data_IF_800556370684
#
_entry.id   IF_800556370684
#
_cell.length_a   1.000
_cell.length_b   1.000
_cell.length_c   1.000
_cell.angle_alpha   90.00
_cell.angle_beta   90.00
_cell.angle_gamma   90.00
#
_symmetry.space_group_name_H-M   'P 1'
#
loop_
_entity.id
_entity.type
_entity.pdbx_description
1 polymer ?
#
# COMPACT_ATOMS: atom_id res chain seq x y z
N UNK A 1 63.70 33.29 -10.49
CA UNK A 1 64.01 34.54 -11.00
C UNK A 1 62.78 35.13 -11.36
N UNK A 2 62.32 36.27 -10.47
CA UNK A 2 61.44 37.25 -10.66
C UNK A 2 59.73 37.54 -11.04
N UNK A 3 59.49 37.65 -9.85
CA UNK A 3 58.05 38.44 -10.23
C UNK A 3 58.77 40.44 -10.28
N UNK A 4 57.97 41.35 -10.20
CA UNK A 4 56.59 41.46 -9.77
C UNK A 4 55.66 42.40 -10.62
N UNK A 5 54.36 43.32 -9.66
CA UNK A 5 53.73 43.97 -9.38
C UNK A 5 52.69 44.80 -10.46
N UNK A 6 51.82 44.78 -10.33
CA UNK A 6 51.24 45.58 -9.66
C UNK A 6 50.16 46.63 -9.84
N UNK A 7 49.01 47.19 -9.34
CA UNK A 7 48.21 48.07 -8.84
C UNK A 7 47.30 48.89 -10.44
N UNK A 8 46.53 49.36 -10.19
CA UNK A 8 45.49 49.72 -9.23
C UNK A 8 43.99 50.31 -9.82
N UNK A 9 42.95 50.47 -8.62
CA UNK A 9 42.19 51.30 -9.00
C UNK A 9 40.61 51.29 -9.13
N UNK A 10 39.76 51.29 -8.36
CA UNK A 10 38.30 51.58 -8.40
C UNK A 10 38.26 53.24 -8.92
N UNK A 11 37.27 53.66 -9.03
CA UNK A 11 35.92 53.98 -8.14
C UNK A 11 34.53 53.62 -8.61
N UNK A 12 34.11 53.70 -7.66
CA UNK A 12 32.64 54.01 -7.13
C UNK A 12 31.48 54.61 -8.05
N UNK A 13 30.28 54.14 -8.13
CA UNK A 13 28.81 54.39 -8.53
C UNK A 13 28.23 54.17 -7.89
N UNK A 14 28.01 54.84 -6.76
CA UNK A 14 26.25 54.68 -6.14
C UNK A 14 25.06 55.39 -6.31
N UNK A 15 24.50 53.78 -7.00
CA UNK A 15 22.78 54.12 -6.72
C UNK A 15 21.75 53.45 -5.47
N UNK A 16 21.75 53.95 -4.37
CA UNK A 16 21.02 53.77 -3.24
C UNK A 16 19.46 53.77 -4.12
N UNK A 17 18.89 52.98 -4.30
CA UNK A 17 17.09 52.70 -4.15
C UNK A 17 16.45 52.43 -2.68
N UNK A 18 15.71 52.99 -2.38
CA UNK A 18 15.20 52.99 -0.94
C UNK A 18 14.45 51.58 -1.23
N UNK A 19 14.60 50.86 0.26
CA UNK A 19 13.15 49.97 0.30
C UNK A 19 12.78 50.36 1.52
N UNK A 20 11.08 51.46 0.92
CA UNK A 20 10.25 51.56 1.30
C UNK A 20 9.69 50.72 2.66
N UNK A 21 10.03 50.89 3.97
CA UNK A 21 9.21 49.89 4.50
C UNK A 21 7.67 48.88 4.54
N UNK A 22 7.37 47.83 4.48
CA UNK A 22 6.26 47.25 4.65
C UNK A 22 6.06 47.17 5.91
N UNK A 23 4.63 47.85 6.03
CA UNK A 23 3.87 48.01 7.29
C UNK A 23 3.57 46.25 8.16
N UNK A 24 3.96 46.54 9.65
CA UNK A 24 3.81 45.05 10.37
C UNK A 24 2.56 45.35 10.73
N UNK A 25 1.92 44.27 9.53
CA UNK A 25 0.35 43.63 9.72
C UNK A 25 0.15 42.94 11.21
N UNK A 26 -0.76 43.54 11.72
CA UNK A 26 -1.29 43.23 13.13
C UNK A 26 -1.85 41.95 13.09
N UNK A 27 -1.14 40.99 13.50
CA UNK A 27 -1.68 39.65 13.93
C UNK A 27 -2.89 39.93 14.45
N UNK A 28 -4.02 39.40 13.62
CA UNK A 28 -5.48 38.72 13.74
C UNK A 28 -5.50 38.03 15.63
N UNK A 29 -6.46 38.35 16.41
CA UNK A 29 -6.33 37.61 17.35
C UNK A 29 -7.03 36.04 17.02
N UNK A 30 -6.42 35.26 17.63
CA UNK A 30 -7.13 33.84 17.42
C UNK A 30 -8.74 33.70 18.17
N UNK A 31 -9.27 33.02 17.33
CA UNK A 31 -10.97 33.22 17.73
C UNK A 31 -10.83 31.99 19.23
N UNK A 32 -11.66 32.85 20.23
CA UNK A 32 -11.65 31.77 21.15
C UNK A 32 -12.48 30.63 21.02
N UNK A 33 -12.83 30.00 21.74
CA UNK A 33 -13.28 28.70 21.93
C UNK A 33 -14.87 28.52 21.82
N UNK A 34 -15.55 28.45 21.11
CA UNK A 34 -17.24 28.69 21.33
C UNK A 34 -17.78 28.67 22.65
N UNK A 35 -18.55 29.84 23.43
CA UNK A 35 -19.08 29.74 24.13
C UNK A 35 -20.12 28.73 24.27
N UNK A 36 -20.89 28.49 25.18
CA UNK A 36 -21.90 27.74 25.55
C UNK A 36 -22.97 27.94 24.57
N UNK A 37 -23.86 26.96 24.27
CA UNK A 37 -24.81 27.19 23.43
C UNK A 37 -25.87 27.80 24.22
N UNK A 38 -26.40 29.06 23.99
CA UNK A 38 -27.81 29.73 24.60
C UNK A 38 -28.83 28.13 24.82
N UNK A 39 -29.59 28.08 25.84
CA UNK A 39 -30.88 27.38 25.66
C UNK A 39 -32.06 28.17 25.08
N UNK A 40 -32.02 27.67 23.95
CA UNK A 40 -33.48 28.35 23.09
C UNK A 40 -34.65 27.75 23.80
N UNK A 41 -35.11 28.57 24.29
CA UNK A 41 -36.33 28.00 25.56
C UNK A 41 -37.72 27.26 24.61
N UNK A 42 -37.35 26.15 23.63
CA UNK A 42 -38.34 25.72 23.52
C UNK A 42 -37.97 24.27 23.49
N UNK A 43 -37.42 23.86 24.34
CA UNK A 43 -37.09 22.51 24.73
C UNK A 43 -36.82 21.22 24.18
N UNK A 44 -36.56 21.16 23.04
CA UNK A 44 -35.89 20.19 22.02
C UNK A 44 -34.76 19.98 22.48
N UNK A 45 -33.84 19.63 22.98
CA UNK A 45 -32.36 19.10 22.65
C UNK A 45 -32.04 18.49 21.79
N UNK A 46 -30.93 19.09 20.82
CA UNK A 46 -30.55 18.52 19.45
C UNK A 46 -30.26 16.82 19.75
N UNK A 47 -31.13 16.14 19.15
CA UNK A 47 -31.04 14.54 19.40
C UNK A 47 -29.73 13.71 19.51
N UNK A 48 -29.93 13.82 20.97
CA UNK A 48 -28.47 13.56 21.95
C UNK A 48 -28.60 11.34 21.01
N UNK A 49 -27.80 11.21 20.25
CA UNK A 49 -27.95 9.70 19.97
C UNK A 49 -28.39 8.62 21.50
N UNK A 50 -29.72 8.36 21.22
CA UNK A 50 -29.62 7.27 22.08
C UNK A 50 -28.91 6.69 22.37
N UNK A 51 -29.17 6.48 24.26
CA UNK A 51 -28.11 5.42 24.67
C UNK A 51 -28.47 4.24 25.53
N UNK A 52 -27.79 3.31 25.80
CA UNK A 52 -28.19 2.53 26.18
C UNK A 52 -29.06 2.12 27.20
N UNK A 53 -29.10 3.58 28.19
CA UNK A 53 -30.00 3.56 29.52
C UNK A 53 -31.44 4.06 29.09
N UNK A 54 -31.48 4.51 28.00
CA UNK A 54 -33.14 5.03 27.18
C UNK A 54 -33.28 3.89 26.70
N UNK A 55 -33.11 2.95 26.02
CA UNK A 55 -33.54 1.34 25.38
C UNK A 55 -34.00 1.21 26.85
N UNK A 56 -33.49 0.60 27.72
CA UNK A 56 -33.76 -0.13 28.74
C UNK A 56 -34.79 0.98 29.32
N UNK A 57 -35.15 1.70 29.40
CA UNK A 57 -35.65 2.58 30.28
C UNK A 57 -37.32 2.45 29.28
N UNK A 58 -37.22 2.69 28.26
CA UNK A 58 -38.16 2.70 27.33
C UNK A 58 -38.87 1.21 27.47
N UNK A 59 -37.63 0.33 27.26
CA UNK A 59 -38.71 -0.61 27.14
C UNK A 59 -38.73 -1.51 28.67
N UNK A 60 -38.44 -1.23 29.52
CA UNK A 60 -38.82 -1.17 30.47
C UNK A 60 -38.21 -2.22 31.24
N UNK A 61 -37.10 -2.83 30.94
CA UNK A 61 -35.97 -3.68 31.68
C UNK A 61 -34.62 -2.85 32.01
N UNK A 62 -33.62 -3.95 32.52
CA UNK A 62 -32.69 -3.67 32.84
C UNK A 62 -31.35 -3.00 31.95
N UNK A 63 -31.05 -2.29 31.83
CA UNK A 63 -29.41 -2.69 31.00
C UNK A 63 -28.80 -3.83 30.72
N UNK A 64 -28.47 -4.37 31.75
CA UNK A 64 -28.16 -5.70 31.67
C UNK A 64 -28.91 -6.70 30.23
N UNK A 65 -29.76 -6.41 30.76
CA UNK A 65 -31.01 -7.02 29.49
C UNK A 65 -31.07 -7.02 28.12
N UNK A 66 -31.33 -5.16 28.37
CA UNK A 66 -30.89 -4.74 26.79
C UNK A 66 -29.63 -5.28 26.25
N UNK A 67 -28.31 -4.81 26.72
CA UNK A 67 -27.09 -5.69 26.49
C UNK A 67 -27.05 -7.40 25.61
N UNK A 68 -27.54 -8.23 26.75
CA UNK A 68 -28.22 -9.67 26.22
C UNK A 68 -28.49 -9.54 24.75
N UNK A 69 -29.93 -8.76 25.09
CA UNK A 69 -30.85 -8.56 23.52
C UNK A 69 -29.61 -8.52 22.46
N UNK A 70 -28.91 -6.89 22.69
CA UNK A 70 -28.21 -6.64 21.68
C UNK A 70 -26.89 -7.88 20.96
N UNK A 71 -26.42 -8.76 22.09
CA UNK A 71 -25.46 -9.32 22.04
C UNK A 71 -25.98 -10.95 21.42
N UNK A 72 -27.30 -11.21 21.39
CA UNK A 72 -27.57 -12.73 20.49
C UNK A 72 -27.91 -13.54 22.19
N UNK A 73 -27.41 -13.23 23.58
CA UNK A 73 -27.61 -14.24 24.14
C UNK A 73 -28.88 -14.97 24.34
N UNK A 74 -28.90 -16.26 24.69
CA UNK A 74 -30.18 -17.02 24.54
C UNK A 74 -30.91 -16.96 26.23
N UNK A 75 -30.55 -16.16 26.80
CA UNK A 75 -31.17 -16.19 28.25
C UNK A 75 -32.37 -15.25 28.56
N UNK A 76 -33.20 -14.59 27.11
CA UNK A 76 -33.96 -13.32 27.30
C UNK A 76 -35.71 -13.89 26.30
N UNK A 77 -35.95 -14.10 27.14
CA UNK A 77 -38.05 -14.41 26.75
C UNK A 77 -37.99 -13.61 25.29
N UNK A 78 -38.33 -14.41 23.95
CA UNK A 78 -38.78 -13.85 22.98
C UNK A 78 -39.72 -12.92 22.87
N UNK A 79 -40.69 -12.34 23.94
CA UNK A 79 -41.55 -11.35 24.13
C UNK A 79 -40.67 -9.91 24.52
N UNK A 80 -39.44 -10.19 25.58
CA UNK A 80 -38.78 -9.47 26.21
C UNK A 80 -37.79 -9.40 24.60
N UNK A 81 -37.37 -9.79 23.74
CA UNK A 81 -36.20 -9.77 22.83
C UNK A 81 -37.12 -8.66 21.78
N UNK A 82 -37.87 -9.46 21.62
CA UNK A 82 -38.83 -8.78 20.29
C UNK A 82 -39.49 -6.87 20.72
N UNK A 83 -39.53 -6.31 21.91
CA UNK A 83 -39.78 -5.30 22.79
C UNK A 83 -38.69 -4.78 22.56
N UNK A 84 -37.58 -4.89 23.04
CA UNK A 84 -36.25 -4.58 23.05
C UNK A 84 -35.67 -4.41 22.16
N UNK A 85 -35.69 -5.11 21.08
CA UNK A 85 -35.59 -4.58 19.10
C UNK A 85 -36.18 -3.46 18.62
N UNK A 86 -38.10 -3.82 19.11
CA UNK A 86 -38.69 -2.79 18.41
C UNK A 86 -38.23 -0.96 19.11
N UNK A 87 -37.53 -0.86 20.17
CA UNK A 87 -37.55 0.08 20.72
C UNK A 87 -35.59 0.60 20.25
N UNK A 88 -35.16 -0.18 20.38
CA UNK A 88 -34.20 -0.08 19.54
C UNK A 88 -34.11 0.61 18.11
N UNK A 89 -34.94 -0.36 17.17
CA UNK A 89 -35.57 0.69 16.28
C UNK A 89 -35.90 1.82 16.26
N UNK A 90 -37.37 1.96 16.93
CA UNK A 90 -38.06 3.14 17.29
C UNK A 90 -36.79 4.62 17.62
N UNK A 91 -35.65 4.17 18.54
CA UNK A 91 -34.88 5.43 19.12
C UNK A 91 -33.67 5.71 18.12
N UNK A 92 -33.49 4.58 17.20
CA UNK A 92 -31.92 4.20 16.35
C UNK A 92 -31.27 4.46 16.86
N UNK A 93 -31.08 3.65 18.14
CA UNK A 93 -30.20 3.38 18.73
C UNK A 93 -29.27 2.58 18.06
N UNK A 94 -28.17 2.54 18.31
CA UNK A 94 -26.42 2.15 17.73
C UNK A 94 -25.58 1.57 19.30
N UNK A 95 -25.90 0.44 18.82
CA UNK A 95 -24.74 -0.21 20.10
C UNK A 95 -23.02 0.17 20.41
N UNK A 96 -22.55 1.03 21.12
CA UNK A 96 -21.58 1.68 20.90
C UNK A 96 -20.18 0.58 21.14
N UNK A 97 -19.73 0.34 20.01
CA UNK A 97 -18.70 -1.14 20.15
C UNK A 97 -17.74 -0.87 21.14
N UNK A 98 -17.28 0.63 21.36
CA UNK A 98 -16.54 0.54 22.51
C UNK A 98 -16.71 -0.19 23.96
N UNK A 99 -18.11 0.06 24.29
CA UNK A 99 -19.09 -0.60 25.22
C UNK A 99 -19.08 -2.27 25.02
N UNK A 100 -18.92 -2.76 23.81
CA UNK A 100 -19.03 -4.01 23.62
C UNK A 100 -17.45 -4.42 23.59
N UNK A 101 -16.32 -4.00 23.14
CA UNK A 101 -15.63 -4.27 23.00
C UNK A 101 -14.99 -4.39 24.75
N UNK A 102 -14.98 -3.87 25.85
CA UNK A 102 -14.68 -4.22 27.31
C UNK A 102 -15.36 -5.10 27.58
N UNK A 103 -16.44 -5.90 27.39
CA UNK A 103 -17.04 -6.91 27.75
C UNK A 103 -16.62 -8.17 27.08
N UNK A 104 -15.54 -8.11 25.82
CA UNK A 104 -15.62 -9.50 25.34
C UNK A 104 -14.10 -9.98 24.63
N UNK A 105 -12.90 -8.67 25.86
CA UNK A 105 -11.86 -8.82 25.15
C UNK A 105 -11.03 -8.52 24.22
N UNK A 106 -12.37 -8.56 23.22
CA UNK A 106 -12.09 -8.59 21.57
C UNK A 106 -12.58 -7.55 20.96
N UNK A 107 -12.18 -6.38 19.93
CA UNK A 107 -12.30 -4.99 19.44
C UNK A 107 -13.02 -5.81 18.15
N UNK A 108 -12.55 -6.79 17.60
CA UNK A 108 -13.53 -6.84 16.37
C UNK A 108 -12.57 -5.90 15.43
N UNK A 109 -11.78 -5.20 15.47
CA UNK A 109 -11.20 -4.61 14.55
C UNK A 109 -9.76 -5.12 13.90
N UNK A 110 -9.29 -5.28 12.43
CA UNK A 110 -7.96 -5.63 11.97
C UNK A 110 -7.50 -3.86 11.65
N UNK A 111 -6.28 -3.87 12.17
CA UNK A 111 -5.70 -2.43 11.10
C UNK A 111 -4.59 -3.48 10.24
N UNK A 112 -4.60 -2.55 9.23
CA UNK A 112 -4.10 -2.40 8.17
C UNK A 112 -3.50 -1.16 7.89
N UNK A 113 -1.67 -1.50 7.98
CA UNK A 113 -0.57 -0.52 7.63
C UNK A 113 0.13 -0.45 5.72
N UNK A 114 -0.52 0.44 5.76
CA UNK A 114 -0.13 0.99 4.65
C UNK A 114 1.15 2.12 4.89
N UNK A 115 1.65 1.98 3.23
CA UNK A 115 3.39 2.93 3.25
C UNK A 115 2.52 4.24 2.20
N UNK A 116 3.07 5.32 2.83
CA UNK A 116 2.90 6.51 2.22
C UNK A 116 4.05 7.25 1.68
N UNK A 117 4.07 6.86 -0.06
CA UNK A 117 5.70 6.83 -0.42
C UNK A 117 5.67 8.74 -1.15
N UNK A 118 4.22 9.22 -0.56
CA UNK A 118 4.24 10.08 -1.59
C UNK A 118 4.40 11.78 -0.44
N UNK A 119 4.77 12.84 -1.69
CA UNK A 119 5.50 14.09 -1.41
C UNK A 119 3.74 14.82 -1.25
N UNK A 120 3.43 15.77 0.03
CA UNK A 120 2.19 15.98 -0.29
C UNK A 120 1.64 16.76 -1.64
N UNK A 121 2.34 17.37 -2.48
CA UNK A 121 2.16 18.32 -3.21
C UNK A 121 2.02 17.58 -4.70
N UNK A 122 1.75 16.29 -4.89
CA UNK A 122 2.10 15.68 -6.33
C UNK A 122 0.74 14.76 -6.76
N UNK A 123 -0.06 15.25 -6.22
CA UNK A 123 -0.92 14.44 -5.85
C UNK A 123 -1.63 13.65 -7.31
N UNK A 124 -1.47 14.29 -8.64
CA UNK A 124 -1.84 14.21 -9.90
C UNK A 124 -1.81 12.79 -10.45
N UNK A 125 -0.27 11.91 -10.50
CA UNK A 125 0.02 10.94 -11.29
C UNK A 125 0.55 9.71 -9.97
N UNK A 126 0.54 10.18 -9.08
CA UNK A 126 1.25 9.07 -8.32
C UNK A 126 0.41 8.51 -7.28
N UNK A 127 -1.14 8.58 -7.28
CA UNK A 127 -2.19 7.78 -6.52
C UNK A 127 -2.08 6.45 -7.33
N UNK A 128 -1.40 6.23 -8.13
CA UNK A 128 -1.46 5.10 -8.97
C UNK A 128 -0.89 3.91 -7.85
N UNK A 129 0.36 4.42 -7.10
CA UNK A 129 0.70 4.00 -6.12
C UNK A 129 -0.27 2.79 -5.34
N UNK A 130 -2.03 3.51 -5.04
CA UNK A 130 -2.97 3.34 -4.47
C UNK A 130 -3.47 1.87 -5.23
N UNK A 131 -3.40 1.82 -6.40
CA UNK A 131 -3.90 0.18 -6.86
C UNK A 131 -3.81 -0.92 -6.39
N UNK A 132 -1.90 -1.48 -5.98
CA UNK A 132 -1.80 -2.19 -5.34
C UNK A 132 -2.57 -2.40 -3.68
N UNK A 133 -2.46 -1.27 -2.79
CA UNK A 133 -2.79 -1.86 -1.48
C UNK A 133 -4.76 -1.73 -1.77
N UNK A 134 -5.18 -0.87 -3.10
CA UNK A 134 -7.18 -1.40 -3.20
C UNK A 134 -6.98 -2.76 -3.32
N UNK A 135 -6.32 -3.56 -4.43
CA UNK A 135 -6.93 -4.38 -4.35
C UNK A 135 -6.50 -5.94 -3.34
N UNK A 136 -5.13 -5.47 -2.26
CA UNK A 136 -5.27 -6.01 -1.36
C UNK A 136 -6.13 -5.79 0.09
N UNK A 137 -6.58 -4.49 -0.08
CA UNK A 137 -7.94 -3.78 0.90
C UNK A 137 -9.48 -4.50 0.16
N UNK A 138 -9.16 -4.94 -1.01
CA UNK A 138 -10.73 -5.54 -1.55
C UNK A 138 -10.44 -7.08 -1.20
N UNK A 139 -9.17 -7.74 -0.78
CA UNK A 139 -9.35 -9.06 -0.41
C UNK A 139 -9.77 -8.90 1.19
N UNK A 140 -8.55 -8.32 1.66
CA UNK A 140 -9.13 -8.13 3.50
C UNK A 140 -10.57 -7.92 3.15
N UNK A 141 -11.31 -6.46 2.96
CA UNK A 141 -12.62 -6.61 3.10
C UNK A 141 -13.57 -8.36 2.71
N UNK A 142 -13.18 -8.52 1.61
CA UNK A 142 -14.16 -9.91 1.08
C UNK A 142 -13.63 -10.79 2.68
N UNK A 143 -12.82 -10.90 3.15
CA UNK A 143 -12.54 -12.22 3.76
C UNK A 143 -13.09 -11.71 5.15
N UNK A 144 -13.42 -10.27 5.63
CA UNK A 144 -14.03 -9.74 7.17
C UNK A 144 -15.50 -9.68 7.11
N UNK A 145 -15.93 -9.59 5.39
CA UNK A 145 -17.46 -8.96 5.59
C UNK A 145 -18.18 -9.60 6.30
N UNK A 146 -18.47 -11.43 6.24
CA UNK A 146 -19.41 -11.85 6.80
C UNK A 146 -19.27 -12.29 8.42
N UNK A 147 -17.67 -11.76 9.23
CA UNK A 147 -17.47 -12.26 10.07
C UNK A 147 -17.70 -10.82 11.26
N UNK A 148 -18.30 -9.74 10.85
CA UNK A 148 -18.90 -8.78 11.41
C UNK A 148 -17.44 -8.12 12.20
N UNK A 149 -16.52 -7.96 11.02
CA UNK A 149 -14.99 -7.40 12.10
C UNK A 149 -15.27 -6.17 11.22
N UNK A 150 -13.98 -5.10 11.48
CA UNK A 150 -14.18 -3.95 11.18
C UNK A 150 -12.77 -3.88 10.74
N UNK A 151 -12.29 -2.97 9.88
CA UNK A 151 -10.80 -2.48 9.11
C UNK A 151 -10.79 -1.74 9.67
N UNK A 152 -9.93 -0.83 10.20
CA UNK A 152 -8.95 0.40 10.39
C UNK A 152 -7.62 0.59 9.69
N UNK A 153 -7.66 1.38 8.42
CA UNK A 153 -6.60 1.35 7.82
C UNK A 153 -5.74 3.04 8.11
N UNK A 154 -4.66 2.57 7.91
CA UNK A 154 -3.24 3.76 8.31
C UNK A 154 -2.46 3.99 7.02
N UNK A 155 -2.09 5.21 6.95
CA UNK A 155 -0.72 5.16 5.91
C UNK A 155 0.70 5.88 6.84
N UNK A 156 1.67 5.36 6.95
CA UNK A 156 2.79 5.56 7.63
C UNK A 156 3.85 6.09 6.30
N UNK A 157 4.64 6.80 6.68
CA UNK A 157 6.03 7.43 6.16
C UNK A 157 7.07 6.66 6.47
N UNK A 158 7.50 6.73 5.79
CA UNK A 158 8.69 5.59 5.55
C UNK A 158 9.70 6.48 6.47
N UNK A 159 10.55 5.72 7.34
CA UNK A 159 11.12 6.22 8.38
C UNK A 159 10.86 7.15 9.24
N UNK A 160 10.15 7.85 9.41
CA UNK A 160 9.09 8.68 10.32
C UNK A 160 8.60 7.89 11.79
N UNK A 161 10.03 8.68 12.69
CA UNK A 161 9.69 8.14 14.13
C UNK A 161 8.06 8.75 14.89
N UNK A 162 7.63 9.58 14.10
CA UNK A 162 5.93 10.06 14.62
C UNK A 162 5.11 9.45 14.45
N UNK A 163 5.31 8.84 13.31
CA UNK A 163 4.08 7.60 12.36
C UNK A 163 4.58 6.27 13.28
N UNK A 164 5.61 5.95 13.17
CA UNK A 164 5.95 4.33 14.42
C UNK A 164 5.60 4.84 15.85
N UNK A 165 5.10 5.81 16.66
CA UNK A 165 4.61 6.68 17.80
C UNK A 165 3.10 6.02 17.41
N UNK A 166 2.55 6.53 15.73
CA UNK A 166 0.94 6.43 15.73
C UNK A 166 0.57 4.78 15.23
N UNK A 167 1.74 3.82 15.12
CA UNK A 167 1.40 2.79 14.98
C UNK A 167 1.37 1.88 16.46
N UNK A 168 1.87 2.37 17.32
CA UNK A 168 2.03 1.86 19.05
C UNK A 168 0.08 2.62 19.34
N UNK A 169 -0.30 3.65 18.82
CA UNK A 169 -1.63 4.13 19.21
C UNK A 169 -2.76 3.34 18.52
N UNK A 170 -1.96 2.78 17.38
CA UNK A 170 -3.19 1.94 16.43
C UNK A 170 -3.32 0.37 17.20
N UNK A 171 -2.21 0.03 17.48
CA UNK A 171 -2.51 -1.44 18.36
C UNK A 171 -3.29 -1.38 19.47
N UNK A 172 -3.23 -0.36 20.29
CA UNK A 172 -4.01 -0.52 21.10
C UNK A 172 -5.71 0.04 20.73
N UNK A 173 -5.88 0.11 19.14
CA UNK A 173 -7.34 0.00 18.79
C UNK A 173 -7.94 -1.29 18.11
N UNK A 174 -7.20 -2.16 17.80
CA UNK A 174 -7.60 -3.17 16.92
C UNK A 174 -7.13 -4.19 17.68
N UNK A 175 -7.67 -6.16 17.42
CA UNK A 175 -7.17 -6.91 17.52
C UNK A 175 -5.76 -7.91 17.15
N UNK A 176 -5.34 -7.05 16.01
CA UNK A 176 -4.40 -7.83 14.75
C UNK A 176 -4.04 -6.75 13.67
N UNK A 177 -2.20 -6.87 13.51
CA UNK A 177 -2.25 -5.92 12.28
C UNK A 177 -1.47 -6.67 11.18
N UNK A 178 -1.96 -6.11 10.22
CA UNK A 178 -1.69 -6.18 8.98
C UNK A 178 -0.68 -5.43 8.66
N UNK A 179 0.65 -5.48 7.91
CA UNK A 179 1.68 -4.65 8.25
C UNK A 179 1.97 -4.98 6.52
N UNK A 180 2.00 -3.30 5.62
CA UNK A 180 2.62 -3.43 4.18
C UNK A 180 4.51 -3.61 4.22
N UNK A 181 4.84 -3.91 3.35
CA UNK A 181 5.89 -4.16 2.59
C UNK A 181 7.16 -3.21 3.31
N UNK A 182 7.85 -3.36 3.88
CA UNK A 182 9.11 -2.36 3.96
C UNK A 182 9.09 -0.90 5.22
N UNK A 183 7.66 -0.79 5.61
CA UNK A 183 7.21 0.33 6.10
C UNK A 183 8.19 0.35 7.76
N UNK A 184 7.86 -0.77 8.30
CA UNK A 184 8.26 -1.02 9.83
C UNK A 184 9.53 -1.42 9.66
N UNK A 185 10.48 -1.23 10.56
CA UNK A 185 12.14 -1.72 10.16
C UNK A 185 11.63 -3.06 10.99
N UNK A 186 12.42 -4.18 10.59
CA UNK A 186 12.31 -5.48 11.55
C UNK A 186 12.58 -6.22 12.53
N UNK A 187 12.95 -5.11 13.46
CA UNK A 187 13.00 -5.50 14.93
C UNK A 187 12.06 -4.36 15.48
N UNK A 188 11.51 -3.35 14.73
CA UNK A 188 10.20 -2.83 15.68
C UNK A 188 8.89 -3.71 14.97
N UNK A 189 8.82 -4.41 13.91
CA UNK A 189 8.03 -5.67 13.55
C UNK A 189 8.16 -6.88 14.45
N UNK A 190 9.24 -6.96 14.91
CA UNK A 190 9.03 -8.03 16.43
C UNK A 190 8.82 -8.18 17.56
N UNK A 191 9.00 -6.23 17.62
CA UNK A 191 8.25 -5.93 19.53
C UNK A 191 7.01 -6.03 19.13
N UNK A 192 6.51 -5.66 17.92
CA UNK A 192 4.84 -5.21 17.56
C UNK A 192 4.28 -6.65 18.06
N UNK A 193 5.05 -7.65 16.80
CA UNK A 193 4.64 -9.15 16.79
C UNK A 193 4.69 -10.35 18.32
N UNK A 194 5.50 -9.30 19.36
CA UNK A 194 5.74 -10.47 20.67
C UNK A 194 4.17 -9.67 21.47
N UNK A 195 4.04 -8.53 21.09
CA UNK A 195 2.46 -7.51 21.91
C UNK A 195 1.23 -8.03 21.39
N UNK A 196 1.03 -8.26 20.23
CA UNK A 196 -0.33 -8.55 19.86
C UNK A 196 -0.15 -9.63 17.98
N UNK A 197 -1.17 -10.36 17.48
CA UNK A 197 -0.78 -10.71 16.09
C UNK A 197 -0.43 -9.77 15.06
N UNK A 198 0.57 -10.34 14.45
CA UNK A 198 0.82 -9.50 12.85
C UNK A 198 1.34 -10.47 11.97
N UNK A 199 0.58 -10.10 10.91
CA UNK A 199 1.27 -10.55 9.70
C UNK A 199 1.81 -10.08 8.72
N UNK A 200 3.07 -9.54 8.05
CA UNK A 200 3.29 -8.93 6.97
C UNK A 200 2.96 -9.53 5.68
N UNK A 201 2.55 -8.53 4.75
CA UNK A 201 1.84 -8.53 3.99
C UNK A 201 3.03 -8.09 2.84
N UNK A 202 3.26 -8.77 1.77
CA UNK A 202 4.63 -8.93 0.76
C UNK A 202 5.76 -8.35 1.27
N UNK A 203 5.81 -8.92 2.60
CA UNK A 203 7.63 -9.08 3.93
C UNK A 203 8.42 -10.07 3.17
N UNK A 204 9.69 -10.03 4.21
CA UNK A 204 10.51 -10.42 3.69
C UNK A 204 10.11 -11.94 3.74
N UNK A 205 10.34 -12.95 3.17
CA UNK A 205 9.92 -14.77 2.75
C UNK A 205 11.20 -15.37 4.30
N UNK A 206 12.52 -14.51 4.57
CA UNK A 206 13.03 -15.07 5.56
C UNK A 206 12.86 -14.77 6.73
N UNK A 207 11.78 -13.71 7.05
CA UNK A 207 11.35 -13.28 8.30
C UNK A 207 10.98 -14.12 9.17
N UNK A 208 11.21 -14.64 10.64
CA UNK A 208 10.84 -15.32 11.82
C UNK A 208 10.07 -14.39 12.52
N UNK A 209 9.81 -13.23 12.72
CA UNK A 209 9.34 -12.42 13.41
C UNK A 209 8.12 -12.57 13.54
N UNK A 210 7.32 -12.48 12.41
CA UNK A 210 5.52 -12.65 12.28
C UNK A 210 5.65 -13.32 10.97
N UNK A 211 4.31 -13.77 11.05
CA UNK A 211 3.52 -14.44 9.25
C UNK A 211 3.98 -13.29 8.23
N UNK A 212 4.12 -13.93 7.72
CA UNK A 212 4.73 -13.63 6.30
C UNK A 212 3.49 -14.05 5.49
N UNK A 213 2.67 -13.23 4.34
CA UNK A 213 2.29 -13.88 2.81
C UNK A 213 2.44 -12.55 2.27
N UNK A 214 3.39 -13.51 1.34
CA UNK A 214 3.99 -12.86 -0.18
C UNK A 214 3.88 -13.53 -1.35
N UNK A 215 4.09 -12.90 -2.68
CA UNK A 215 4.20 -13.67 -4.08
C UNK A 215 5.16 -14.15 -3.90
N UNK A 216 5.79 -15.01 -5.09
CA UNK A 216 6.77 -15.35 -5.47
C UNK A 216 7.26 -14.50 -6.23
N UNK A 217 8.21 -13.10 -6.16
CA UNK A 217 8.74 -11.96 -6.36
C UNK A 217 10.10 -12.66 -7.12
N UNK A 218 10.49 -13.43 -6.21
CA UNK A 218 12.21 -14.16 -6.92
C UNK A 218 11.74 -15.04 -8.38
N UNK A 219 10.89 -16.21 -8.67
CA UNK A 219 10.39 -16.82 -9.58
C UNK A 219 9.67 -15.96 -10.57
N UNK A 220 8.85 -15.23 -10.21
CA UNK A 220 8.60 -14.36 -11.35
C UNK A 220 9.03 -13.50 -12.02
N UNK A 221 9.73 -12.54 -11.13
CA UNK A 221 11.04 -11.81 -11.71
C UNK A 221 11.90 -13.11 -13.01
N UNK A 222 12.45 -13.97 -12.38
CA UNK A 222 13.75 -14.86 -13.37
C UNK A 222 12.53 -15.30 -14.18
N UNK A 223 11.79 -15.84 -14.39
CA UNK A 223 10.40 -16.07 -15.41
C UNK A 223 10.13 -14.84 -16.56
N UNK A 224 10.71 -13.53 -16.54
CA UNK A 224 10.09 -12.49 -16.99
C UNK A 224 11.43 -12.41 -17.39
N UNK A 225 12.78 -12.48 -17.02
CA UNK A 225 13.68 -11.96 -17.32
C UNK A 225 14.37 -13.35 -18.65
N UNK A 226 14.27 -15.07 -18.19
CA UNK A 226 14.46 -15.57 -19.16
C UNK A 226 13.37 -15.61 -19.99
N UNK A 227 12.68 -14.85 -20.18
CA UNK A 227 11.70 -14.96 -21.08
C UNK A 227 12.43 -13.86 -22.25
N UNK A 228 12.75 -12.46 -21.56
CA UNK A 228 13.60 -11.72 -22.39
C UNK A 228 15.17 -11.83 -23.08
N UNK A 229 15.33 -13.06 -22.42
CA UNK A 229 17.24 -13.53 -22.73
C UNK A 229 16.58 -14.27 -23.46
N UNK A 230 15.66 -16.00 -23.28
CA UNK A 230 15.86 -17.04 -24.19
C UNK A 230 14.96 -16.82 -25.67
N UNK A 231 13.59 -16.06 -25.29
CA UNK A 231 12.67 -15.99 -26.33
C UNK A 231 12.95 -14.56 -27.40
N UNK A 232 13.16 -13.65 -26.88
CA UNK A 232 13.94 -12.48 -27.32
C UNK A 232 15.46 -11.83 -28.01
N UNK A 233 16.00 -12.76 -27.40
CA UNK A 233 17.38 -12.87 -27.21
C UNK A 233 18.04 -11.37 -26.66
N UNK A 234 17.18 -11.05 -25.52
CA UNK A 234 17.71 -9.83 -25.40
C UNK A 234 19.22 -9.49 -24.41
N UNK A 235 20.62 -9.15 -24.84
CA UNK A 235 21.25 -9.31 -23.92
C UNK A 235 21.89 -8.12 -23.54
N UNK A 236 21.59 -7.13 -23.31
CA UNK A 236 21.90 -5.68 -22.50
C UNK A 236 20.59 -5.54 -21.65
N UNK A 237 20.63 -5.51 -20.61
CA UNK A 237 19.34 -5.50 -19.52
C UNK A 237 19.82 -4.03 -18.74
N UNK A 238 18.99 -3.72 -18.70
CA UNK A 238 18.70 -2.25 -17.43
C UNK A 238 17.77 -2.26 -16.82
N UNK A 239 17.93 -2.10 -15.67
CA UNK A 239 17.21 -2.27 -13.89
C UNK A 239 17.05 -0.94 -13.50
N UNK A 240 15.58 -1.28 -13.78
CA UNK A 240 14.53 0.11 -12.54
C UNK A 240 14.31 -0.64 -11.36
N UNK A 241 14.96 -0.92 -10.46
CA UNK A 241 14.73 -1.55 -9.30
C UNK A 241 14.20 -0.22 -8.21
N UNK A 242 13.55 -1.34 -7.48
CA UNK A 242 12.26 -0.45 -6.52
C UNK A 242 13.25 -0.04 -5.34
N UNK A 243 12.53 0.22 -4.01
CA UNK A 243 13.35 1.13 -2.81
C UNK A 243 13.95 -0.03 -2.27
N UNK A 244 15.56 0.53 -1.63
CA UNK A 244 16.17 -0.65 -0.81
C UNK A 244 15.68 -1.67 0.33
N UNK A 245 14.67 -0.58 0.78
CA UNK A 245 14.18 -1.24 2.10
C UNK A 245 13.02 -2.12 1.82
N UNK A 246 12.11 -2.13 0.36
CA UNK A 246 11.18 -3.06 0.28
C UNK A 246 11.49 -5.05 -0.24
N UNK A 247 11.35 -5.55 0.18
CA UNK A 247 11.28 -6.89 0.28
C UNK A 247 11.34 -7.81 -1.10
N UNK A 248 9.97 -6.91 -1.56
CA UNK A 248 9.63 -7.53 -2.78
C UNK A 248 10.72 -7.05 -4.19
N UNK A 249 11.27 -6.26 -3.97
CA UNK A 249 12.61 -5.13 -5.12
C UNK A 249 13.99 -6.16 -4.86
N UNK A 250 13.91 -6.76 -3.31
CA UNK A 250 14.94 -7.34 -2.93
C UNK A 250 15.09 -9.00 -3.78
N UNK A 251 13.61 -9.61 -3.55
CA UNK A 251 13.17 -10.64 -4.16
C UNK A 251 13.43 -10.30 -5.61
N UNK A 252 12.42 -9.39 -6.52
CA UNK A 252 12.99 -9.17 -7.60
C UNK A 252 13.86 -9.06 -8.58
N UNK A 253 15.41 -8.34 -7.59
CA UNK A 253 16.30 -8.24 -7.97
C UNK A 253 17.50 -9.50 -8.01
N UNK A 254 16.69 -10.45 -6.73
CA UNK A 254 17.64 -11.66 -6.42
C UNK A 254 17.45 -12.57 -8.11
N UNK A 255 16.15 -12.55 -8.47
CA UNK A 255 15.60 -13.53 -9.58
C UNK A 255 16.20 -13.00 -10.56
N UNK A 256 16.17 -11.81 -11.08
CA UNK A 256 17.16 -11.11 -11.83
C UNK A 256 18.10 -11.58 -12.11
N UNK A 257 19.20 -11.61 -11.13
CA UNK A 257 20.65 -12.29 -10.64
C UNK A 257 20.82 -13.54 -11.16
N UNK A 258 20.15 -14.05 -10.60
CA UNK A 258 19.80 -15.66 -11.09
C UNK A 258 20.17 -15.82 -12.72
N UNK A 259 19.06 -15.20 -13.26
CA UNK A 259 19.16 -15.24 -14.47
C UNK A 259 20.10 -14.78 -15.55
N UNK A 260 20.95 -13.71 -14.70
CA UNK A 260 22.03 -13.36 -14.93
C UNK A 260 23.54 -14.43 -15.15
N UNK A 261 23.76 -14.90 -14.03
CA UNK A 261 24.29 -15.87 -13.83
C UNK A 261 24.17 -17.46 -14.56
N UNK A 262 22.57 -18.25 -15.25
CA UNK A 262 22.82 -18.58 -16.07
C UNK A 262 23.09 -18.30 -17.69
N UNK A 263 23.15 -17.29 -17.57
CA UNK A 263 23.12 -16.71 -18.91
C UNK A 263 24.30 -16.08 -19.05
N UNK A 264 25.57 -16.25 -19.34
CA UNK A 264 26.95 -15.50 -19.51
C UNK A 264 27.08 -14.61 -20.32
N UNK A 265 26.44 -14.71 -21.43
CA UNK A 265 26.05 -13.80 -22.13
C UNK A 265 25.72 -12.47 -22.22
N UNK A 266 25.00 -12.72 -21.20
CA UNK A 266 23.74 -11.14 -21.08
C UNK A 266 24.17 -10.24 -19.56
N UNK A 267 24.37 -8.91 -19.66
CA UNK A 267 25.03 -8.52 -18.95
C UNK A 267 23.91 -7.93 -18.64
N UNK A 268 23.71 -6.88 -16.96
CA UNK A 268 23.59 -5.92 -16.51
C UNK A 268 24.27 -5.07 -16.60
N UNK A 269 23.60 -3.67 -18.19
CA UNK A 269 24.46 -2.31 -18.15
C UNK A 269 24.32 -1.22 -17.25
N UNK A 270 23.30 -1.48 -16.56
CA UNK A 270 22.71 -0.39 -15.31
C UNK A 270 22.27 -0.74 -14.76
N UNK A 271 21.63 0.15 -13.33
CA UNK A 271 20.68 0.08 -12.29
C UNK A 271 20.69 1.29 -12.06
N UNK A 272 19.15 1.95 -12.16
CA UNK A 272 18.41 2.70 -11.69
C UNK A 272 17.64 2.61 -10.25
N UNK A 273 17.53 3.41 -9.15
CA UNK A 273 16.98 2.78 -7.92
C UNK A 273 15.73 3.99 -8.06
N UNK A 274 15.00 2.80 -8.31
CA UNK A 274 13.27 3.54 -8.45
C UNK A 274 12.68 3.64 -6.73
N UNK A 275 11.41 4.46 -6.76
CA UNK A 275 10.45 4.26 -5.51
C UNK A 275 9.31 3.68 -5.99
N UNK A 276 8.94 2.94 -6.79
CA UNK A 276 7.78 1.99 -6.98
C UNK A 276 6.91 3.28 -7.74
N UNK A 277 7.35 4.11 -8.33
CA UNK A 277 6.05 5.55 -8.61
C UNK A 277 6.43 5.88 -10.41
N UNK A 278 5.66 6.31 -10.72
CA UNK A 278 5.56 6.52 -12.45
C UNK A 278 6.88 7.87 -12.59
N UNK A 279 6.24 8.60 -11.53
CA UNK A 279 7.81 9.21 -11.90
C UNK A 279 8.97 9.45 -11.74
N UNK A 280 9.26 8.04 -11.02
CA UNK A 280 11.02 7.50 -10.65
C UNK A 280 11.18 6.29 -12.07
N UNK A 281 9.98 6.18 -12.93
CA UNK A 281 10.11 5.44 -14.15
C UNK A 281 10.47 6.53 -15.09
N UNK A 282 9.51 7.70 -15.03
CA UNK A 282 10.00 8.54 -16.21
C UNK A 282 11.57 9.36 -16.00
N UNK A 283 11.97 9.30 -14.83
CA UNK A 283 13.61 9.88 -14.41
C UNK A 283 14.70 8.80 -14.49
N UNK A 284 14.02 7.56 -14.90
CA UNK A 284 14.84 6.43 -15.37
C UNK A 284 14.81 6.25 -17.06
N UNK A 285 13.64 6.72 -17.37
CA UNK A 285 13.46 6.74 -18.62
C UNK A 285 14.65 8.00 -19.47
N UNK A 286 14.56 9.07 -18.82
CA UNK A 286 15.08 10.49 -19.39
C UNK A 286 16.48 10.02 -18.71
N UNK A 287 17.26 8.87 -18.19
CA UNK A 287 18.65 8.58 -18.14
C UNK A 287 18.79 8.17 -19.37
N UNK A 288 17.93 7.19 -19.31
CA UNK A 288 18.28 6.25 -20.56
C UNK A 288 18.20 7.45 -22.15
N UNK A 289 17.31 8.00 -22.48
CA UNK A 289 17.36 8.97 -22.83
C UNK A 289 18.74 10.05 -23.47
N UNK A 290 19.51 10.58 -22.41
CA UNK A 290 20.50 11.08 -22.33
C UNK A 290 21.87 10.11 -22.57
N UNK A 291 21.68 8.92 -22.48
CA UNK A 291 22.34 7.61 -23.69
C UNK A 291 22.14 7.22 -24.84
N UNK A 292 21.43 7.84 -25.57
CA UNK A 292 20.63 7.77 -27.24
C UNK A 292 21.45 6.73 -27.76
N UNK A 293 22.74 6.82 -27.99
CA UNK A 293 24.01 6.39 -28.60
C UNK A 293 23.74 4.85 -28.28
N UNK A 294 23.47 4.57 -26.93
CA UNK A 294 24.05 2.95 -26.50
C UNK A 294 22.87 2.46 -25.67
N UNK A 295 21.42 2.57 -25.91
CA UNK A 295 20.23 1.76 -25.30
C UNK A 295 20.67 0.23 -24.96
N UNK A 296 20.10 -0.12 -24.16
CA UNK A 296 20.23 -1.49 -23.46
C UNK A 296 19.15 -2.25 -24.68
N UNK A 297 19.45 -3.46 -24.43
CA UNK A 297 18.51 -3.86 -25.48
C UNK A 297 16.96 -4.33 -24.93
N UNK A 298 16.92 -4.19 -23.42
CA UNK A 298 15.66 -4.48 -22.59
C UNK A 298 16.04 -3.64 -20.95
N UNK A 299 14.86 -2.89 -20.59
CA UNK A 299 14.24 -2.31 -19.38
C UNK A 299 13.50 -3.40 -18.52
N UNK A 300 14.23 -3.52 -17.52
CA UNK A 300 13.52 -4.50 -16.53
C UNK A 300 12.79 -3.75 -15.26
N UNK A 301 11.78 -3.37 -15.52
CA UNK A 301 11.12 -2.48 -14.52
C UNK A 301 10.82 -3.20 -12.90
N UNK A 302 10.83 -2.87 -12.07
CA UNK A 302 10.70 -4.07 -10.68
C UNK A 302 9.38 -3.70 -10.07
N UNK A 303 8.59 -2.48 -11.40
CA UNK A 303 7.09 -2.64 -11.07
C UNK A 303 6.52 -2.00 -12.38
N UNK A 304 5.02 -2.24 -12.99
CA UNK A 304 4.39 -1.60 -13.65
C UNK A 304 4.30 -0.37 -13.31
N UNK A 305 4.46 0.62 -12.19
CA UNK A 305 4.48 1.89 -12.17
C UNK A 305 5.54 2.57 -13.17
N UNK A 306 6.85 2.16 -12.66
CA UNK A 306 8.05 2.39 -13.27
C UNK A 306 8.13 2.34 -14.73
N UNK A 307 7.57 1.35 -14.78
CA UNK A 307 7.54 0.54 -16.31
C UNK A 307 6.52 1.41 -17.31
N UNK A 308 5.81 2.16 -17.25
CA UNK A 308 4.76 2.84 -17.75
C UNK A 308 5.34 4.03 -17.49
N UNK A 309 5.96 4.69 -16.47
CA UNK A 309 6.62 5.96 -16.66
C UNK A 309 8.51 5.86 -17.56
N UNK A 310 8.64 4.48 -17.55
CA UNK A 310 9.79 4.65 -18.77
C UNK A 310 9.19 4.50 -20.16
N UNK A 311 8.02 3.80 -20.61
CA UNK A 311 7.76 3.77 -21.72
C UNK A 311 6.72 5.42 -22.04
N UNK A 312 6.41 6.47 -21.13
CA UNK A 312 5.96 7.54 -21.32
C UNK A 312 6.99 8.77 -21.39
N UNK A 313 8.65 8.74 -21.12
CA UNK A 313 9.39 9.09 -20.95
C UNK A 313 10.66 8.44 -22.84
N UNK A 314 10.29 7.31 -23.16
CA UNK A 314 10.82 6.81 -24.27
C UNK A 314 9.78 7.25 -25.42
N UNK A 315 8.53 7.43 -25.43
CA UNK A 315 7.64 7.57 -25.99
C UNK A 315 7.76 9.16 -26.11
N UNK A 316 8.18 9.95 -25.65
CA UNK A 316 8.61 11.19 -26.05
C UNK A 316 9.76 11.69 -26.50
N UNK A 317 10.90 11.01 -26.19
CA UNK A 317 12.00 10.88 -26.93
C UNK A 317 12.06 9.96 -28.32
N UNK A 318 10.96 9.87 -28.89
CA UNK A 318 11.19 9.13 -29.95
C UNK A 318 11.68 7.58 -30.21
N UNK A 319 12.04 7.01 -29.03
CA UNK A 319 12.65 5.56 -28.76
C UNK A 319 11.24 4.44 -29.11
N UNK A 320 11.58 3.37 -30.24
CA UNK A 320 10.33 2.66 -29.96
C UNK A 320 10.45 1.19 -29.30
N UNK A 321 9.45 1.18 -28.42
CA UNK A 321 9.34 0.07 -27.74
C UNK A 321 8.33 -0.74 -28.56
N UNK A 322 8.49 -2.26 -28.58
CA UNK A 322 9.47 -2.80 -28.21
C UNK A 322 10.59 -3.03 -29.47
N UNK A 323 11.11 -2.29 -30.57
CA UNK A 323 11.77 -2.44 -31.83
C UNK A 323 13.44 -1.81 -31.51
N UNK A 324 13.22 -0.62 -30.64
CA UNK A 324 14.72 -0.03 -30.61
C UNK A 324 15.48 -0.48 -29.01
N UNK A 325 14.00 -0.89 -28.08
CA UNK A 325 14.30 -1.78 -26.92
C UNK A 325 13.23 -2.23 -26.18
N UNK A 326 13.08 -3.11 -25.11
CA UNK A 326 11.69 -4.03 -24.61
C UNK A 326 12.21 -3.00 -23.32
N UNK A 327 10.22 -3.03 -22.84
CA UNK A 327 10.64 -2.69 -21.74
C UNK A 327 9.43 -3.94 -20.79
N UNK A 328 9.88 -4.15 -19.83
CA UNK A 328 8.59 -4.89 -19.06
C UNK A 328 8.49 -4.41 -17.32
N UNK A 329 7.43 -4.92 -17.03
CA UNK A 329 7.00 -4.53 -15.03
C UNK A 329 6.90 -5.90 -14.57
N UNK A 330 6.29 -5.42 -13.55
CA UNK A 330 5.73 -6.44 -12.66
C UNK A 330 4.55 -5.94 -11.40
N UNK A 331 3.27 -6.48 -11.34
CA UNK A 331 2.35 -6.66 -10.40
C UNK A 331 0.76 -6.84 -11.68
N UNK A 332 1.05 -6.58 -12.77
CA UNK A 332 -0.39 -6.93 -14.00
C UNK A 332 -1.53 -5.95 -13.32
N UNK A 333 -0.77 -4.51 -13.29
CA UNK A 333 -2.12 -3.68 -12.74
C UNK A 333 -2.90 -2.70 -14.28
N UNK A 334 -3.84 -2.54 -14.26
CA UNK A 334 -4.47 -2.33 -15.07
C UNK A 334 -4.49 -1.21 -16.73
N UNK A 335 -3.54 -0.22 -15.69
CA UNK A 335 -2.95 0.54 -16.56
C UNK A 335 -2.09 0.36 -17.56
N UNK A 336 -1.15 -0.49 -16.88
CA UNK A 336 -0.18 -1.38 -18.19
C UNK A 336 -0.70 -1.93 -19.27
N UNK A 337 -2.16 -2.77 -18.97
CA UNK A 337 -2.55 -3.13 -20.20
C UNK A 337 -3.40 -2.46 -21.00
N UNK A 338 -3.21 -0.72 -20.76
CA UNK A 338 -4.00 -0.10 -21.89
C UNK A 338 -2.73 0.97 -22.47
N UNK A 339 -1.60 0.80 -21.71
CA UNK A 339 -0.50 0.82 -22.31
C UNK A 339 0.04 0.91 -23.73
N UNK A 340 0.76 2.01 -24.38
CA UNK A 340 1.18 1.89 -25.68
C UNK A 340 2.51 1.88 -26.06
N UNK A 341 3.81 1.07 -26.11
CA UNK A 341 2.54 -0.90 -26.41
C UNK A 341 1.97 -1.32 -25.15
N UNK A 342 1.20 -2.01 -25.23
CA UNK A 342 0.61 -2.42 -23.87
C UNK A 342 1.71 -3.49 -23.18
N UNK A 343 1.59 -3.07 -21.40
CA UNK A 343 2.98 -3.86 -20.77
C UNK A 343 3.05 -5.62 -20.39
N UNK A 344 4.05 -6.15 -20.94
CA UNK A 344 4.25 -7.21 -20.44
C UNK A 344 4.85 -7.59 -19.07
N UNK A 345 4.28 -8.02 -17.91
CA UNK A 345 4.40 -8.09 -16.63
C UNK A 345 4.16 -9.21 -15.90
N UNK A 346 4.43 -9.48 -15.04
CA UNK A 346 4.37 -10.77 -13.89
C UNK A 346 3.01 -10.08 -13.30
N UNK A 347 1.93 -11.48 -13.17
CA UNK A 347 0.94 -11.30 -12.29
C UNK A 347 1.14 -11.41 -11.36
N UNK A 348 0.71 -10.40 -10.29
CA UNK A 348 0.68 -11.01 -8.53
C UNK A 348 -0.76 -10.93 -7.73
N UNK A 349 -1.31 -12.20 -7.47
CA UNK A 349 -2.26 -12.33 -7.03
C UNK A 349 -2.72 -11.04 -5.76
N UNK A 350 -2.75 -10.31 -6.35
CA UNK A 350 -2.75 -8.82 -4.95
C UNK A 350 -3.78 -9.27 -4.06
N UNK A 351 -5.10 -9.25 -4.74
CA UNK A 351 -6.36 -9.74 -3.88
C UNK A 351 -5.84 -10.67 -2.97
N UNK A 352 -5.90 -11.60 -3.34
CA UNK A 352 -5.44 -13.04 -2.87
C UNK A 352 -4.36 -12.91 -1.42
N UNK A 353 -3.34 -12.09 -1.97
CA UNK A 353 -2.08 -11.67 -0.98
C UNK A 353 -3.33 -11.22 0.11
N UNK A 354 -4.30 -10.11 0.30
CA UNK A 354 -5.08 -9.63 1.04
C UNK A 354 -5.84 -10.42 1.70
N UNK A 355 -6.91 -11.29 1.02
CA UNK A 355 -7.37 -12.75 1.55
C UNK A 355 -6.89 -13.17 3.01
N UNK A 356 -6.06 -13.63 1.87
CA UNK A 356 -4.91 -14.83 2.67
C UNK A 356 -3.99 -14.33 4.04
N UNK A 357 -3.37 -12.80 3.66
CA UNK A 357 -3.28 -12.31 5.01
C UNK A 357 -3.93 -12.15 5.70
N UNK A 358 -5.33 -12.16 5.48
CA UNK A 358 -6.65 -11.39 6.53
C UNK A 358 -6.85 -12.95 7.46
N UNK A 359 -6.93 -14.10 6.52
CA UNK A 359 -7.15 -15.42 7.42
C UNK A 359 -6.28 -15.76 8.03
N UNK A 360 -4.67 -15.74 7.72
CA UNK A 360 -3.86 -16.07 8.64
C UNK A 360 -3.75 -15.20 9.90
N UNK A 361 -4.12 -13.65 9.70
CA UNK A 361 -4.39 -12.63 11.01
C UNK A 361 -5.36 -13.42 11.56
N UNK A 362 -6.46 -13.79 11.59
CA UNK A 362 -7.64 -14.25 12.44
C UNK A 362 -7.68 -15.86 13.05
N UNK A 363 -6.53 -16.55 12.24
CA UNK A 363 -5.93 -17.27 12.86
C UNK A 363 -4.86 -17.13 13.60
N UNK A 364 -4.19 -16.42 14.17
CA UNK A 364 -3.31 -16.48 14.74
C UNK A 364 -4.04 -15.38 16.30
N UNK A 365 -4.77 -14.41 15.60
CA UNK A 365 -5.96 -14.10 16.69
C UNK A 365 -6.23 -14.72 17.49
N UNK A 366 -7.11 -16.44 16.81
CA UNK A 366 -7.46 -17.22 17.52
C UNK A 366 -6.31 -18.22 18.30
N UNK A 367 -5.61 -18.18 17.99
CA UNK A 367 -4.45 -19.50 18.23
C UNK A 367 -2.69 -18.53 18.36
N UNK A 368 -2.85 -17.40 19.38
CA UNK A 368 -1.57 -16.70 19.45
C UNK A 368 0.01 -17.31 19.23
N UNK A 369 -0.04 -18.56 20.42
CA UNK A 369 0.97 -19.25 20.22
C UNK A 369 2.03 -20.41 19.46
N UNK A 370 1.09 -19.98 17.90
CA UNK A 370 1.51 -21.09 16.70
C UNK A 370 2.81 -20.31 16.14
N UNK A 371 3.94 -21.39 15.48
CA UNK A 371 4.92 -20.53 15.35
C UNK A 371 4.61 -19.79 13.93
N UNK A 372 5.46 -18.73 13.69
CA UNK A 372 5.13 -17.70 12.33
C UNK A 372 5.10 -18.94 11.50
N UNK A 373 4.73 -18.64 10.10
CA UNK A 373 4.43 -19.19 9.00
C UNK A 373 4.68 -18.06 8.37
N UNK A 374 5.16 -18.60 6.86
CA UNK A 374 5.73 -18.17 5.64
C UNK A 374 4.30 -18.45 4.50
N UNK A 375 3.92 -18.04 3.62
CA UNK A 375 3.01 -18.59 2.34
C UNK A 375 3.56 -17.41 1.44
N UNK A 376 3.73 -18.46 0.26
CA UNK A 376 4.40 -17.98 -0.84
C UNK A 376 3.28 -17.85 -2.10
N UNK A 377 2.64 -16.74 -2.37
CA UNK A 377 1.71 -17.10 -3.62
C UNK A 377 1.91 -17.04 -5.13
N UNK A 378 1.57 -18.70 -5.69
CA UNK A 378 2.15 -17.88 -7.14
C UNK A 378 2.45 -16.67 -7.83
N UNK A 379 3.61 -16.59 -8.76
CA UNK A 379 3.02 -15.09 -9.85
C UNK A 379 3.04 -16.26 -11.14
N UNK A 380 2.81 -15.40 -12.08
CA UNK A 380 2.79 -15.62 -13.67
C UNK A 380 2.66 -14.54 -14.83
N UNK A 381 3.83 -15.04 -15.47
CA UNK A 381 4.06 -14.28 -16.94
C UNK A 381 2.74 -14.04 -17.50
N UNK A 382 2.50 -12.92 -17.55
CA UNK A 382 1.48 -11.87 -18.73
C UNK A 382 2.34 -10.84 -20.15
N UNK A 383 2.11 -11.94 -20.96
CA UNK A 383 2.95 -11.53 -22.51
C UNK A 383 2.24 -10.84 -22.97
N UNK A 384 2.31 -9.55 -23.34
CA UNK A 384 1.83 -8.05 -23.77
C UNK A 384 3.08 -8.12 -25.07
N UNK A 385 2.74 -6.60 -25.64
CA UNK A 385 3.46 -6.14 -26.96
C UNK A 385 4.93 -5.81 -26.92
N UNK A 386 5.29 -4.90 -24.95
CA UNK A 386 6.15 -4.09 -24.91
C UNK A 386 7.47 -5.11 -24.80
N UNK A 387 7.35 -6.40 -24.76
CA UNK A 387 8.77 -7.63 -24.83
C UNK A 387 9.13 -7.63 -26.65
N UNK A 388 8.54 -7.33 -26.97
CA UNK A 388 8.29 -7.81 -29.04
C UNK A 388 7.15 -9.45 -28.95
N UNK A 389 6.63 -9.73 -27.79
CA UNK A 389 5.35 -10.54 -28.30
C UNK A 389 3.83 -9.86 -29.00
N UNK A 390 3.84 -10.74 -30.18
CA UNK A 390 2.60 -10.38 -30.58
C UNK A 390 1.51 -10.39 -30.01
N UNK A 391 -0.02 -9.06 -30.49
CA UNK A 391 -0.90 -9.58 -29.39
C UNK A 391 -1.60 -10.39 -29.24
N UNK A 392 -1.88 -10.88 -27.94
CA UNK A 392 -3.11 -12.30 -27.86
C UNK A 392 -4.21 -12.00 -28.82
N UNK A 393 -4.38 -12.74 -29.52
CA UNK A 393 -6.06 -12.50 -30.49
C UNK A 393 -7.12 -12.90 -29.41
N UNK A 394 -8.10 -11.60 -29.30
CA UNK A 394 -9.19 -12.09 -28.51
C UNK A 394 -9.98 -12.95 -29.07
N UNK A 395 -9.72 -14.47 -27.90
CA UNK A 395 -10.51 -15.44 -28.89
C UNK A 395 -10.12 -16.91 -28.60
N UNK A 396 -9.41 -16.83 -27.46
CA UNK A 396 -9.21 -18.32 -27.28
C UNK A 396 -8.72 -18.26 -25.47
N UNK A 397 -10.23 -17.80 -24.88
CA UNK A 397 -10.14 -18.07 -23.60
C UNK A 397 -9.11 -19.23 -22.98
N UNK A 398 -8.41 -19.48 -22.31
CA UNK A 398 -7.88 -20.81 -21.56
C UNK A 398 -8.82 -20.76 -20.58
N UNK A 399 -9.87 -21.67 -20.33
CA UNK A 399 -10.80 -21.99 -19.63
C UNK A 399 -9.42 -22.23 -17.91
N UNK A 400 -9.66 -21.82 -17.12
CA UNK A 400 -9.58 -21.56 -16.12
C UNK A 400 -9.62 -23.28 -15.46
N UNK A 401 -8.66 -24.00 -15.56
CA UNK A 401 -8.51 -25.31 -14.68
C UNK A 401 -8.88 -24.77 -13.38
N UNK A 402 -10.11 -26.13 -13.31
CA UNK A 402 -11.46 -25.85 -11.96
C UNK A 402 -10.30 -26.56 -10.90
N UNK A 403 -10.86 -25.92 -9.37
CA UNK A 403 -10.23 -25.96 -8.52
C UNK A 403 -9.90 -27.80 -8.19
N UNK A 404 -9.04 -27.73 -7.51
CA UNK A 404 -8.85 -29.04 -6.98
C UNK A 404 -9.58 -29.46 -6.09
N UNK A 405 -10.25 -30.74 -5.27
CA UNK A 405 -11.35 -30.23 -4.69
C UNK A 405 -10.54 -31.15 -3.26
N UNK A 406 -10.26 -30.28 -2.23
CA UNK A 406 -9.93 -30.27 -1.01
C UNK A 406 -10.55 -31.70 -0.16
N UNK A 407 -9.92 -32.77 -0.18
CA UNK A 407 -10.59 -34.04 0.58
C UNK A 407 -9.77 -33.82 1.71
#
# INVERSE_FOLDING_TARGET
MSTPDALAASPAGSAATDITTVSRAASAPVPRAPDEPATDDNGARPAANATLYDVARIAGVSTATVSRVVHGQDRVRDSTRARVRQVIEQLGYVPDGAAQSLSRRRKHIIGLVCVERLAPQQYDIESMSLLFYDEILRGVEQRIRDLNWSLLITYLREGSNADLARLHTLSGKVDGLLVGEGIVPPEELTRLAERMPVVAVSGDPTSQAADVVTADNRDGSAALVRHLVDVHVRRRIFHVDGPATAPDAKERRLGLSEVLQEHPRTALVGTYNGRFSVQSGVEAGELLLARRDDLPDAVVCANDQMAIGVLQALTRGGVRVPDDLAVTGFDDIFPGSLSHPSLTTVHQPMRLLGERACARLLERIAAPDLPPQVELLPTSLVLRRSCGCPAETPGRGRRHSSPIPVS
#
